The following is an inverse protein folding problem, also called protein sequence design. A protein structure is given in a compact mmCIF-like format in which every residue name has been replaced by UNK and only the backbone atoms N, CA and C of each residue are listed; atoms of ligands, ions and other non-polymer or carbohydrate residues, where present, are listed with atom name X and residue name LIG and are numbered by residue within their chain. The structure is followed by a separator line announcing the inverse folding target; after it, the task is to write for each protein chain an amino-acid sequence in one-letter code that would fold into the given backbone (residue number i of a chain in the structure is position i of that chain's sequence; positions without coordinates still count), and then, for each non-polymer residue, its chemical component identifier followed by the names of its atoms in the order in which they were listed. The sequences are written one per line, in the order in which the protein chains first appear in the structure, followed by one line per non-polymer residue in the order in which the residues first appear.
data_IF_442222602841
#
_entry.id   IF_442222602841
#
_cell.length_a   1.000
_cell.length_b   1.000
_cell.length_c   1.000
_cell.angle_alpha   90.00
_cell.angle_beta   90.00
_cell.angle_gamma   90.00
#
_symmetry.space_group_name_H-M   'P 1'
#
loop_
_entity.id
_entity.type
_entity.pdbx_description
1 polymer ?
#
# COMPACT_ATOMS: atom_id res chain seq x y z
N UNK A 1 -43.46 -28.41 30.66
CA UNK A 1 -43.97 -28.82 29.54
C UNK A 1 -43.86 -27.67 28.55
N UNK A 2 -42.78 -27.03 27.73
CA UNK A 2 -41.47 -27.59 27.71
C UNK A 2 -40.42 -26.73 27.72
N UNK A 3 -39.52 -27.03 28.39
CA UNK A 3 -38.16 -25.91 28.03
C UNK A 3 -37.70 -26.37 26.96
N UNK A 4 -37.95 -24.69 26.29
CA UNK A 4 -36.69 -24.66 25.13
C UNK A 4 -34.89 -24.76 25.33
N UNK A 5 -34.72 -26.17 25.09
CA UNK A 5 -33.06 -26.57 25.51
C UNK A 5 -32.34 -25.19 24.09
N UNK A 6 -31.96 -24.53 24.56
CA UNK A 6 -30.63 -23.64 23.81
C UNK A 6 -29.24 -24.78 23.45
N UNK A 7 -29.92 -25.42 21.99
CA UNK A 7 -28.77 -26.14 21.69
C UNK A 7 -27.81 -25.42 21.80
N UNK A 8 -26.31 -25.25 22.21
CA UNK A 8 -25.35 -24.82 21.75
C UNK A 8 -24.98 -25.67 20.96
N UNK A 9 -25.19 -25.42 19.74
CA UNK A 9 -24.42 -26.16 18.50
C UNK A 9 -23.04 -24.65 18.00
N UNK A 10 -21.99 -25.48 18.58
CA UNK A 10 -20.17 -25.59 18.29
C UNK A 10 -20.20 -25.23 16.52
N UNK A 11 -20.96 -24.08 16.35
CA UNK A 11 -20.41 -23.98 14.49
C UNK A 11 -21.50 -22.86 14.22
N UNK A 12 -21.07 -21.82 13.69
CA UNK A 12 -21.91 -20.65 12.75
C UNK A 12 -22.96 -21.47 11.62
N UNK A 13 -24.06 -20.89 11.77
CA UNK A 13 -25.05 -21.69 11.23
C UNK A 13 -25.16 -22.00 9.40
N UNK A 14 -24.94 -22.72 8.69
CA UNK A 14 -24.46 -23.21 7.40
C UNK A 14 -26.02 -22.73 6.53
N UNK A 15 -27.02 -22.70 7.10
CA UNK A 15 -28.49 -22.92 6.61
C UNK A 15 -29.18 -21.45 7.14
N UNK A 16 -28.24 -20.14 6.82
CA UNK A 16 -29.20 -19.42 7.13
C UNK A 16 -30.07 -18.37 5.80
N UNK A 17 -31.71 -17.92 6.10
CA UNK A 17 -32.44 -17.31 4.92
C UNK A 17 -31.17 -16.29 4.52
N UNK A 18 -31.05 -16.32 3.26
CA UNK A 18 -30.42 -15.07 2.60
C UNK A 18 -31.00 -13.48 2.62
N UNK A 19 -32.42 -13.57 3.24
CA UNK A 19 -32.89 -12.14 3.22
C UNK A 19 -32.79 -11.40 4.67
N UNK A 20 -31.57 -12.40 5.41
CA UNK A 20 -30.70 -11.47 6.48
C UNK A 20 -29.60 -10.63 6.17
N UNK A 21 -29.17 -10.83 4.56
CA UNK A 21 -27.98 -9.90 4.24
C UNK A 21 -28.47 -9.20 3.21
N UNK A 22 -29.57 -8.61 3.26
CA UNK A 22 -29.99 -7.60 2.36
C UNK A 22 -29.24 -6.16 1.85
N UNK A 23 -29.24 -5.91 3.93
CA UNK A 23 -28.61 -4.81 3.90
C UNK A 23 -27.56 -4.44 4.47
N UNK A 24 -27.09 -5.63 4.85
CA UNK A 24 -25.68 -5.64 5.81
C UNK A 24 -25.12 -7.02 5.25
N UNK A 25 -23.09 -6.81 5.21
CA UNK A 25 -22.52 -8.25 5.09
C UNK A 25 -22.47 -9.31 6.45
N UNK A 26 -22.92 -9.05 7.27
CA UNK A 26 -22.98 -9.10 8.89
C UNK A 26 -24.18 -9.10 9.58
N UNK A 27 -24.47 -9.84 10.33
CA UNK A 27 -25.70 -10.13 11.32
C UNK A 27 -25.44 -8.93 12.58
N UNK A 28 -26.25 -8.71 13.74
CA UNK A 28 -25.98 -7.61 14.78
C UNK A 28 -25.61 -8.53 15.54
N UNK A 29 -25.73 -10.29 16.12
CA UNK A 29 -24.65 -10.47 17.35
C UNK A 29 -23.49 -9.81 17.28
N UNK A 30 -22.84 -9.81 18.67
CA UNK A 30 -21.74 -9.42 19.53
C UNK A 30 -20.32 -10.45 18.23
N UNK A 31 -19.14 -9.45 18.22
CA UNK A 31 -18.00 -10.86 17.55
C UNK A 31 -17.66 -11.60 19.08
N UNK A 32 -17.82 -12.69 18.85
CA UNK A 32 -17.73 -13.57 20.10
C UNK A 32 -15.96 -13.62 20.08
N UNK A 33 -15.61 -14.33 21.35
CA UNK A 33 -14.00 -14.63 21.43
C UNK A 33 -13.33 -15.33 20.59
N UNK A 34 -13.65 -16.41 19.53
CA UNK A 34 -13.00 -16.82 18.78
C UNK A 34 -12.78 -16.50 17.13
N UNK A 35 -13.80 -15.15 17.24
CA UNK A 35 -13.47 -14.53 16.12
C UNK A 35 -12.85 -13.49 16.19
N UNK A 36 -13.04 -12.87 17.50
CA UNK A 36 -11.07 -11.87 18.04
C UNK A 36 -9.86 -12.17 17.68
N UNK A 37 -10.35 -13.92 18.43
CA UNK A 37 -8.84 -14.35 18.58
C UNK A 37 -8.40 -14.66 17.15
N UNK A 38 -9.42 -14.75 16.36
CA UNK A 38 -8.84 -14.91 15.00
C UNK A 38 -8.54 -13.59 14.17
N UNK A 39 -9.08 -12.19 14.28
CA UNK A 39 -8.59 -11.41 13.81
C UNK A 39 -7.67 -10.82 14.19
N UNK A 40 -7.66 -11.33 16.13
CA UNK A 40 -5.64 -10.96 16.60
C UNK A 40 -4.53 -11.80 15.90
N UNK A 41 -4.78 -12.80 15.93
CA UNK A 41 -3.72 -14.06 14.77
C UNK A 41 -3.44 -13.43 13.46
N UNK A 42 -4.61 -13.14 12.75
CA UNK A 42 -4.32 -12.67 11.19
C UNK A 42 -3.61 -11.41 11.06
N UNK A 43 -4.15 -10.14 11.83
CA UNK A 43 -3.62 -9.21 12.46
C UNK A 43 -1.93 -8.87 12.36
N UNK A 44 -1.42 -9.90 13.78
CA UNK A 44 -0.51 -10.17 14.06
C UNK A 44 0.31 -11.09 12.71
N UNK A 45 0.27 -11.81 12.67
CA UNK A 45 0.55 -12.82 11.12
C UNK A 45 1.02 -11.58 9.77
N UNK A 46 -0.05 -10.90 9.41
CA UNK A 46 0.39 -10.59 7.98
C UNK A 46 0.30 -8.57 8.19
N UNK A 47 0.11 -8.20 9.25
CA UNK A 47 0.32 -7.12 9.64
C UNK A 47 1.85 -6.95 10.27
N UNK A 48 2.46 -7.83 10.91
CA UNK A 48 3.63 -7.73 11.83
C UNK A 48 4.87 -8.94 11.09
N UNK A 49 4.34 -9.99 11.33
CA UNK A 49 5.44 -11.07 11.13
C UNK A 49 5.75 -11.33 9.76
N UNK A 50 4.68 -11.21 8.88
CA UNK A 50 5.04 -11.37 7.31
C UNK A 50 6.47 -10.28 6.68
N UNK A 51 5.57 -8.77 7.16
CA UNK A 51 6.84 -7.86 6.73
C UNK A 51 7.95 -8.22 7.05
N UNK A 52 8.01 -8.32 8.56
CA UNK A 52 9.22 -8.36 9.11
C UNK A 52 9.90 -9.53 8.67
N UNK A 53 9.31 -10.98 8.55
CA UNK A 53 10.36 -12.01 7.88
C UNK A 53 10.51 -11.52 6.54
N UNK A 54 9.91 -10.63 6.12
CA UNK A 54 10.31 -10.40 4.31
C UNK A 54 11.58 -9.67 4.16
N UNK A 55 11.38 -8.46 5.32
CA UNK A 55 12.77 -7.48 5.22
C UNK A 55 14.33 -8.60 5.91
N UNK A 56 13.96 -9.20 7.12
CA UNK A 56 14.78 -10.37 6.96
C UNK A 56 15.68 -11.27 5.72
N UNK A 57 14.48 -11.55 5.13
CA UNK A 57 14.61 -12.33 4.23
C UNK A 57 15.64 -11.54 2.98
N UNK A 58 15.17 -10.00 2.78
CA UNK A 58 15.86 -9.51 1.82
C UNK A 58 17.25 -9.00 2.22
N UNK A 59 17.56 -8.85 3.54
CA UNK A 59 18.90 -8.97 4.29
C UNK A 59 19.59 -10.02 4.91
N UNK A 60 19.16 -11.21 3.82
CA UNK A 60 19.45 -12.36 4.27
C UNK A 60 20.22 -13.10 5.65
N UNK A 61 19.11 -12.49 6.83
CA UNK A 61 19.18 -12.57 8.48
C UNK A 61 18.88 -14.13 8.61
N UNK A 62 19.58 -14.75 9.39
CA UNK A 62 18.98 -15.63 9.83
C UNK A 62 17.88 -16.24 10.68
N UNK A 63 17.30 -15.14 11.48
CA UNK A 63 15.71 -15.14 11.88
C UNK A 63 14.57 -14.83 11.01
N UNK A 64 15.05 -14.68 9.52
CA UNK A 64 14.14 -14.88 8.77
C UNK A 64 13.21 -16.13 8.78
N UNK A 65 13.81 -17.03 8.86
CA UNK A 65 12.92 -18.75 8.88
C UNK A 65 12.17 -18.53 10.16
N UNK A 66 12.94 -18.62 11.54
CA UNK A 66 11.46 -18.91 12.55
C UNK A 66 10.62 -17.67 12.22
N UNK A 67 10.71 -16.77 12.40
CA UNK A 67 9.52 -15.14 12.07
C UNK A 67 8.41 -16.04 11.14
N UNK A 68 9.08 -16.52 9.86
CA UNK A 68 8.14 -16.98 8.50
C UNK A 68 7.06 -17.78 9.33
N UNK A 69 8.01 -19.05 10.33
CA UNK A 69 7.13 -20.26 10.84
C UNK A 69 6.23 -19.67 11.69
N UNK A 70 6.45 -18.86 12.53
CA UNK A 70 5.57 -18.54 13.58
C UNK A 70 4.46 -17.63 12.86
N UNK A 71 4.77 -16.72 11.68
CA UNK A 71 3.29 -16.10 10.95
C UNK A 71 2.89 -17.32 10.28
N UNK A 72 3.22 -18.49 10.14
CA UNK A 72 2.63 -19.08 9.44
C UNK A 72 1.60 -19.79 10.27
N UNK A 73 2.12 -20.26 11.84
CA UNK A 73 1.67 -21.00 12.45
C UNK A 73 0.49 -19.83 13.46
N UNK A 74 0.74 -19.00 13.41
CA UNK A 74 -0.65 -17.57 13.86
C UNK A 74 -1.74 -17.98 12.97
N UNK A 75 -1.26 -18.07 11.41
CA UNK A 75 -1.78 -17.88 10.13
C UNK A 75 -2.76 -19.24 9.83
N UNK A 76 -2.46 -20.17 10.06
CA UNK A 76 -3.05 -21.36 10.40
C UNK A 76 -4.18 -21.75 11.42
N UNK A 77 -3.78 -21.62 12.50
CA UNK A 77 -4.89 -21.15 14.09
C UNK A 77 -5.67 -20.62 13.53
N UNK A 78 -5.10 -19.42 13.10
CA UNK A 78 -6.32 -18.46 12.45
C UNK A 78 -7.37 -18.61 11.50
N UNK A 79 -7.56 -19.52 10.63
CA UNK A 79 -7.79 -20.44 9.58
C UNK A 79 -8.95 -21.09 10.43
N UNK A 80 -8.48 -21.97 11.38
CA UNK A 80 -9.14 -22.96 12.04
C UNK A 80 -9.75 -21.84 12.81
N UNK A 81 -9.96 -21.04 13.50
CA UNK A 81 -10.70 -20.30 14.22
C UNK A 81 -11.80 -19.53 13.48
N UNK A 82 -11.59 -19.06 12.58
CA UNK A 82 -12.67 -18.56 11.23
C UNK A 82 -13.61 -19.49 11.22
N UNK A 83 -13.51 -20.93 10.81
CA UNK A 83 -14.51 -21.62 10.76
C UNK A 83 -15.24 -22.50 12.22
N UNK A 84 -14.29 -22.09 13.13
CA UNK A 84 -15.17 -22.59 14.39
C UNK A 84 -15.90 -21.68 14.96
N UNK A 85 -16.23 -20.33 14.91
CA UNK A 85 -16.45 -19.23 15.60
C UNK A 85 -18.19 -19.58 15.30
N UNK A 86 -18.41 -18.93 16.51
CA UNK A 86 -20.14 -18.71 16.85
C UNK A 86 -20.45 -17.02 17.30
N UNK A 87 -21.51 -16.97 17.03
CA UNK A 87 -22.23 -15.52 17.49
C UNK A 87 -22.53 -14.94 15.77
N UNK A 88 -22.07 -13.83 15.89
CA UNK A 88 -21.65 -12.85 14.28
C UNK A 88 -21.34 -14.11 13.07
N UNK A 89 -22.64 -13.56 12.41
CA UNK A 89 -22.82 -14.94 10.86
C UNK A 89 -22.67 -13.83 9.95
N UNK A 90 -21.89 -13.86 8.97
CA UNK A 90 -21.34 -13.46 7.49
C UNK A 90 -22.04 -13.63 6.11
N UNK A 91 -22.32 -13.02 5.28
CA UNK A 91 -22.73 -13.38 4.10
C UNK A 91 -21.75 -14.27 3.31
N UNK A 92 -22.42 -15.53 2.67
CA UNK A 92 -21.54 -16.84 2.66
C UNK A 92 -20.82 -16.04 1.41
N UNK A 93 -20.74 -15.24 0.57
CA UNK A 93 -20.09 -14.66 -0.43
C UNK A 93 -19.28 -13.41 -0.48
N UNK A 94 -19.23 -13.42 0.60
CA UNK A 94 -18.27 -12.08 0.87
C UNK A 94 -16.82 -12.03 0.08
N UNK A 95 -16.46 -10.57 0.07
CA UNK A 95 -15.26 -10.10 -0.46
C UNK A 95 -13.99 -10.88 0.25
N UNK A 96 -14.09 -10.54 1.62
CA UNK A 96 -12.95 -11.32 3.11
C UNK A 96 -13.02 -12.51 2.75
N UNK A 97 -13.78 -13.86 2.19
CA UNK A 97 -13.83 -15.46 2.22
C UNK A 97 -13.48 -15.60 0.97
N UNK A 98 -13.43 -14.87 -0.28
CA UNK A 98 -13.37 -15.06 -1.63
C UNK A 98 -11.79 -14.59 -1.56
N UNK A 99 -11.27 -13.71 -1.14
CA UNK A 99 -9.92 -13.36 -0.83
C UNK A 99 -9.58 -14.40 -0.34
N UNK A 100 -9.56 -14.94 0.54
CA UNK A 100 -8.58 -16.16 1.95
C UNK A 100 -8.34 -17.04 0.83
N UNK A 101 -8.65 -17.62 -0.24
CA UNK A 101 -8.44 -18.92 -1.47
C UNK A 101 -7.08 -17.97 -1.56
N UNK A 102 -7.32 -17.10 -2.15
CA UNK A 102 -5.91 -16.38 -2.77
C UNK A 102 -4.80 -16.63 -1.79
N UNK A 103 -4.87 -15.55 -0.30
CA UNK A 103 -4.27 -15.93 0.50
C UNK A 103 -3.87 -17.51 1.15
N UNK A 104 -4.86 -18.09 1.40
CA UNK A 104 -4.36 -19.56 1.27
C UNK A 104 -3.15 -20.17 0.26
N UNK A 105 -3.34 -19.95 -1.16
CA UNK A 105 -2.67 -20.46 -1.92
C UNK A 105 -1.15 -19.72 -2.16
N UNK A 106 -1.15 -18.37 -1.99
CA UNK A 106 0.01 -17.64 -2.16
C UNK A 106 0.87 -18.01 -0.53
N UNK A 107 0.72 -17.88 0.53
CA UNK A 107 1.11 -18.60 1.28
C UNK A 107 1.18 -19.93 1.60
N UNK A 108 0.89 -20.99 1.18
CA UNK A 108 0.86 -22.55 0.95
C UNK A 108 2.13 -22.65 -0.34
N UNK A 109 1.92 -21.58 -1.29
CA UNK A 109 2.70 -21.75 -2.31
C UNK A 109 4.40 -21.22 -1.72
N UNK A 110 4.23 -20.30 -0.85
CA UNK A 110 5.46 -19.51 -0.39
C UNK A 110 6.54 -20.50 0.91
N UNK A 111 5.22 -21.34 1.26
CA UNK A 111 5.77 -22.39 2.16
C UNK A 111 6.88 -23.14 0.99
N UNK A 112 5.94 -23.83 0.45
CA UNK A 112 6.02 -25.57 -0.07
C UNK A 112 7.68 -24.56 -0.92
N UNK A 113 7.60 -23.56 -1.88
CA UNK A 113 8.90 -23.43 -2.59
C UNK A 113 9.88 -22.81 -1.35
N UNK A 114 9.68 -22.08 0.06
CA UNK A 114 10.54 -21.83 1.32
C UNK A 114 11.42 -23.33 1.52
N UNK A 115 10.57 -24.47 1.77
CA UNK A 115 11.21 -25.48 1.69
C UNK A 115 11.82 -26.11 1.02
N UNK A 116 12.24 -25.75 -0.43
CA UNK A 116 12.07 -26.17 -1.44
C UNK A 116 13.76 -26.55 -1.96
N UNK A 117 13.83 -24.61 -1.60
CA UNK A 117 14.83 -23.80 -1.85
C UNK A 117 15.72 -24.44 -0.79
N UNK A 118 15.72 -24.71 0.49
CA UNK A 118 16.33 -24.97 1.34
C UNK A 118 16.37 -26.49 1.73
N UNK A 119 15.94 -27.61 0.78
CA UNK A 119 16.38 -28.49 1.34
C UNK A 119 17.78 -28.81 -0.17
N UNK A 120 18.54 -28.02 -0.40
CA UNK A 120 19.67 -27.61 -1.66
C UNK A 120 19.85 -28.31 -2.64
N UNK A 121 18.69 -29.03 -3.52
CA UNK A 121 18.56 -29.81 -4.34
C UNK A 121 19.21 -29.08 -5.33
N UNK A 122 20.65 -29.43 -5.68
CA UNK A 122 21.62 -28.84 -6.66
C UNK A 122 21.71 -29.11 -8.17
N UNK A 123 21.63 -30.87 -7.89
CA UNK A 123 22.34 -31.62 -9.02
C UNK A 123 21.03 -31.66 -10.41
N UNK A 124 21.46 -32.24 -11.28
CA UNK A 124 21.14 -32.22 -12.47
C UNK A 124 19.59 -31.05 -12.83
N UNK A 125 18.46 -32.05 -12.96
CA UNK A 125 17.38 -30.86 -14.00
C UNK A 125 17.06 -30.23 -12.60
N UNK A 126 17.00 -30.70 -11.24
CA UNK A 126 16.32 -29.46 -10.26
C UNK A 126 17.38 -28.36 -10.32
N UNK A 127 19.13 -28.46 -10.51
CA UNK A 127 19.88 -27.67 -10.49
C UNK A 127 19.18 -26.08 -11.23
N UNK A 128 18.96 -26.91 -12.93
CA UNK A 128 18.36 -25.46 -14.08
C UNK A 128 17.37 -25.32 -13.28
N UNK A 129 16.40 -25.76 -12.73
CA UNK A 129 15.35 -24.87 -12.44
C UNK A 129 15.53 -24.11 -11.40
N UNK A 130 16.48 -23.62 -10.22
CA UNK A 130 16.23 -23.84 -8.97
C UNK A 130 16.33 -22.10 -9.31
N UNK A 131 17.16 -21.60 -10.27
CA UNK A 131 17.29 -19.57 -9.93
C UNK A 131 15.99 -19.25 -10.78
N UNK A 132 14.76 -20.17 -11.27
CA UNK A 132 13.45 -19.47 -11.54
C UNK A 132 12.94 -19.88 -10.21
N UNK A 133 13.17 -20.50 -9.70
CA UNK A 133 12.19 -21.08 -8.52
C UNK A 133 12.42 -19.51 -7.07
N UNK A 134 13.61 -19.68 -6.85
CA UNK A 134 14.27 -18.49 -6.52
C UNK A 134 13.84 -17.26 -6.91
N UNK A 135 13.41 -16.52 -7.98
CA UNK A 135 13.07 -15.68 -8.38
C UNK A 135 11.69 -15.60 -8.16
N UNK A 136 10.93 -16.35 -8.44
CA UNK A 136 9.48 -16.47 -7.77
C UNK A 136 9.37 -16.66 -6.30
N UNK A 137 9.74 -17.44 -5.41
CA UNK A 137 9.71 -17.23 -4.14
C UNK A 137 9.96 -15.60 -3.45
N UNK A 138 10.81 -14.75 -4.35
CA UNK A 138 11.46 -13.66 -3.74
C UNK A 138 10.18 -12.80 -3.93
N UNK A 139 9.65 -12.85 -5.52
CA UNK A 139 8.64 -12.00 -6.13
C UNK A 139 7.20 -12.40 -5.06
N UNK A 140 6.88 -13.70 -4.77
CA UNK A 140 5.67 -13.82 -4.11
C UNK A 140 5.98 -13.30 -2.60
N UNK A 141 7.17 -13.70 -1.98
CA UNK A 141 7.60 -12.96 -0.84
C UNK A 141 7.32 -11.90 -0.78
N UNK A 142 7.36 -11.23 -1.46
CA UNK A 142 7.28 -9.27 -1.26
C UNK A 142 6.05 -9.27 -1.82
N UNK A 143 5.20 -9.51 -2.25
CA UNK A 143 3.59 -9.53 -2.42
C UNK A 143 2.67 -9.89 -1.34
N UNK A 144 3.57 -11.04 -0.50
CA UNK A 144 2.73 -11.42 -0.05
C UNK A 144 2.12 -10.21 1.73
N UNK A 145 3.05 -9.20 1.90
CA UNK A 145 2.72 -8.62 2.74
C UNK A 145 1.40 -7.16 2.17
N UNK A 146 1.41 -7.08 0.97
CA UNK A 146 0.33 -6.49 0.24
C UNK A 146 -1.02 -7.46 -0.03
N UNK A 147 -0.50 -8.48 0.28
CA UNK A 147 -2.08 -9.96 -0.43
C UNK A 147 -2.53 -9.81 1.51
N UNK A 148 -1.97 -9.74 2.26
CA UNK A 148 -2.30 -9.61 3.72
C UNK A 148 -2.99 -8.31 3.99
N UNK A 149 -2.44 -7.48 3.87
CA UNK A 149 -2.94 -6.01 3.66
C UNK A 149 -4.23 -6.22 3.28
N UNK A 150 -5.14 -6.53 1.95
CA UNK A 150 -5.96 -6.55 1.41
C UNK A 150 -7.01 -7.36 2.01
N UNK A 151 -6.29 -8.50 2.59
CA UNK A 151 -6.93 -9.37 3.32
C UNK A 151 -7.73 -8.84 4.74
N UNK A 152 -6.76 -8.12 5.70
CA UNK A 152 -6.66 -7.59 6.72
C UNK A 152 -8.18 -6.22 6.38
N UNK A 153 -8.05 -5.57 5.52
CA UNK A 153 -9.05 -4.19 5.29
C UNK A 153 -10.47 -5.23 4.57
N UNK A 154 -10.25 -5.87 3.95
CA UNK A 154 -11.79 -6.81 3.93
C UNK A 154 -12.16 -7.19 4.96
N UNK A 155 -11.08 -7.75 6.04
CA UNK A 155 -11.84 -8.56 6.74
C UNK A 155 -12.80 -7.46 8.24
N UNK A 156 -11.64 -6.19 8.11
CA UNK A 156 -12.35 -4.79 8.58
C UNK A 156 -13.70 -4.46 8.27
N UNK A 157 -13.89 -4.58 6.41
CA UNK A 157 -15.05 -4.11 6.17
C UNK A 157 -15.75 -5.38 6.70
N UNK A 158 -15.78 -6.98 6.55
CA UNK A 158 -16.64 -8.13 7.06
C UNK A 158 -17.34 -7.93 8.27
N UNK A 159 -16.08 -7.52 9.39
CA UNK A 159 -16.42 -7.37 10.35
C UNK A 159 -17.67 -6.06 11.21
N UNK A 160 -17.56 -5.09 10.33
CA UNK A 160 -18.32 -4.03 10.30
C UNK A 160 -20.06 -4.45 9.18
N UNK A 161 -20.01 -4.95 8.55
CA UNK A 161 -21.55 -5.81 7.55
C UNK A 161 -20.93 -4.06 6.52
N UNK A 162 -20.25 -3.59 6.28
CA UNK A 162 -19.97 -2.04 5.51
C UNK A 162 -20.12 -2.84 3.99
N UNK A 163 -19.92 -2.05 3.37
CA UNK A 163 -19.48 -1.85 1.77
C UNK A 163 -20.66 -3.40 0.40
N UNK A 164 -21.94 -3.25 1.06
CA UNK A 164 -22.48 -4.06 0.59
C UNK A 164 -23.97 -3.51 -0.21
N UNK A 165 -24.10 -3.96 -1.50
CA UNK A 165 -25.60 -3.81 -2.13
C UNK A 165 -25.30 -1.98 -3.28
N UNK A 166 -25.77 -1.32 -2.88
CA UNK A 166 -25.27 0.12 -3.41
C UNK A 166 -24.27 0.42 -3.19
N UNK A 167 -23.65 0.78 -1.91
CA UNK A 167 -22.69 1.43 -1.47
C UNK A 167 -21.38 0.65 -1.43
N UNK A 168 -21.32 -0.51 -2.30
CA UNK A 168 -20.10 -0.86 -2.89
C UNK A 168 -19.46 0.30 -3.52
N UNK A 169 -19.67 0.85 -5.02
CA UNK A 169 -19.30 1.37 -5.36
C UNK A 169 -18.37 2.74 -4.86
N UNK A 170 -19.19 3.35 -3.65
CA UNK A 170 -18.55 4.44 -2.80
C UNK A 170 -17.52 4.02 -2.07
N UNK A 171 -17.39 2.72 -1.23
CA UNK A 171 -16.46 1.84 -0.28
C UNK A 171 -15.10 1.89 -1.59
N UNK A 172 -15.33 0.89 -2.71
CA UNK A 172 -14.55 0.60 -3.62
C UNK A 172 -13.42 1.96 -4.05
N UNK A 173 -14.07 3.32 -4.11
CA UNK A 173 -13.42 4.32 -4.33
C UNK A 173 -12.33 5.01 -3.21
N UNK A 174 -13.48 5.03 -1.54
CA UNK A 174 -12.92 5.45 -0.58
C UNK A 174 -11.41 4.37 -0.26
N UNK A 175 -12.02 3.26 0.00
CA UNK A 175 -10.73 2.51 0.13
C UNK A 175 -9.49 2.15 -0.78
N UNK A 176 -9.41 2.31 -2.39
CA UNK A 176 -8.70 1.97 -3.13
C UNK A 176 -7.63 3.42 -3.35
N UNK A 177 -8.40 4.06 -3.42
CA UNK A 177 -7.95 5.36 -3.73
C UNK A 177 -7.01 5.69 -2.18
N UNK A 178 -7.58 5.69 -1.23
CA UNK A 178 -6.92 5.91 0.13
C UNK A 178 -5.86 5.07 0.55
N UNK A 179 -5.90 3.67 0.00
CA UNK A 179 -4.85 3.29 0.34
C UNK A 179 -3.66 3.41 -0.66
N UNK A 180 -4.01 3.92 -1.87
CA UNK A 180 -3.17 4.27 -2.87
C UNK A 180 -2.47 5.34 -2.05
N UNK A 181 -2.72 6.41 -1.73
CA UNK A 181 -2.38 7.30 -1.35
C UNK A 181 -1.45 6.94 0.22
N UNK A 182 -1.81 5.87 1.22
CA UNK A 182 -0.95 5.16 2.03
C UNK A 182 -0.15 4.67 1.00
N UNK A 183 -0.17 3.68 0.12
CA UNK A 183 0.94 3.15 -0.33
C UNK A 183 2.31 4.09 -1.31
N UNK A 184 1.81 5.29 -1.63
CA UNK A 184 2.56 6.33 -2.24
C UNK A 184 3.46 7.09 -1.27
N UNK A 185 2.79 7.25 0.27
CA UNK A 185 3.51 7.32 1.22
C UNK A 185 4.52 6.79 1.54
N UNK A 186 4.57 5.30 1.60
CA UNK A 186 5.50 4.18 2.00
C UNK A 186 6.62 4.52 1.14
N UNK A 187 6.35 4.49 -0.28
CA UNK A 187 7.19 4.16 -1.61
C UNK A 187 8.25 5.61 -1.86
N UNK A 188 7.40 6.81 -1.11
CA UNK A 188 8.03 7.78 -0.99
C UNK A 188 9.17 7.92 0.03
N UNK A 189 8.52 7.25 0.96
CA UNK A 189 9.75 6.54 2.27
C UNK A 189 10.86 6.14 1.96
N UNK A 190 10.51 4.59 1.31
CA UNK A 190 11.21 3.70 0.70
C UNK A 190 12.44 4.53 -0.22
N UNK A 191 12.04 5.00 -1.82
CA UNK A 191 12.52 6.21 -2.19
C UNK A 191 13.55 6.77 -1.50
N UNK A 192 13.19 7.56 -0.41
CA UNK A 192 14.29 8.68 0.39
C UNK A 192 14.92 7.52 1.23
N UNK A 193 14.89 6.70 1.92
CA UNK A 193 15.82 6.27 2.67
C UNK A 193 16.36 4.97 2.00
N UNK A 194 16.21 4.50 0.60
CA UNK A 194 17.00 3.39 -0.33
C UNK A 194 16.73 3.66 -1.35
N UNK A 195 16.02 4.35 -1.63
CA UNK A 195 16.16 4.28 -3.21
C UNK A 195 17.03 5.05 -4.04
N UNK A 196 17.53 5.67 -3.43
CA UNK A 196 18.63 7.64 -4.07
C UNK A 196 19.58 6.60 -5.03
N UNK A 197 20.06 5.93 -4.36
CA UNK A 197 21.45 5.67 -5.44
C UNK A 197 20.99 4.57 -6.88
N UNK A 198 20.06 3.97 -6.34
CA UNK A 198 19.31 3.36 -7.72
C UNK A 198 18.80 4.06 -8.24
N UNK A 199 18.21 5.17 -8.09
CA UNK A 199 17.49 5.65 -8.97
C UNK A 199 18.30 6.71 -9.78
N UNK A 200 19.23 7.43 -9.10
CA UNK A 200 21.01 7.70 -9.87
C UNK A 200 21.22 7.08 -10.97
N UNK A 201 21.29 5.75 -10.40
CA UNK A 201 22.31 4.72 -11.59
C UNK A 201 21.45 4.23 -12.69
N UNK A 202 19.93 4.67 -12.72
CA UNK A 202 18.93 4.36 -13.33
C UNK A 202 19.06 5.72 -14.31
N UNK A 203 19.41 6.67 -14.16
CA UNK A 203 19.00 8.08 -14.87
C UNK A 203 17.98 9.03 -14.42
N UNK A 204 17.11 8.35 -13.42
CA UNK A 204 15.89 8.39 -13.29
C UNK A 204 15.69 9.23 -12.37
N UNK A 205 14.71 10.20 -12.00
CA UNK A 205 14.45 10.86 -11.05
C UNK A 205 12.91 10.39 -10.50
N UNK A 206 12.77 10.25 -9.22
CA UNK A 206 11.55 9.42 -8.79
C UNK A 206 10.44 10.06 -9.10
N UNK A 207 10.20 11.49 -9.37
CA UNK A 207 9.20 12.66 -9.99
C UNK A 207 8.91 11.97 -11.65
N UNK A 208 9.85 10.90 -12.44
CA UNK A 208 9.70 10.64 -13.46
C UNK A 208 8.58 9.39 -13.46
N UNK A 209 8.64 8.43 -12.30
CA UNK A 209 8.03 7.34 -12.01
C UNK A 209 6.49 7.88 -11.78
N UNK A 210 6.61 8.90 -10.91
CA UNK A 210 5.51 9.06 -9.98
C UNK A 210 4.41 9.80 -11.65
N UNK A 211 4.95 10.71 -12.06
CA UNK A 211 4.22 10.70 -13.42
C UNK A 211 3.97 9.88 -14.14
N UNK A 212 4.48 8.95 -14.78
CA UNK A 212 3.98 7.73 -15.40
C UNK A 212 2.93 6.81 -14.43
N UNK A 213 3.07 6.68 -13.23
CA UNK A 213 1.82 6.02 -12.67
C UNK A 213 0.39 6.76 -12.56
N UNK A 214 0.65 8.19 -11.90
CA UNK A 214 -0.04 9.40 -12.21
C UNK A 214 -1.23 9.58 -13.88
N UNK A 215 -0.14 9.57 -15.02
CA UNK A 215 -0.61 9.28 -15.92
C UNK A 215 -1.63 8.17 -16.42
N UNK A 216 -0.90 6.77 -16.02
CA UNK A 216 -1.33 5.32 -16.53
C UNK A 216 -2.79 5.13 -15.71
N UNK A 217 -2.96 5.64 -14.48
CA UNK A 217 -4.16 5.83 -13.20
C UNK A 217 -5.07 6.71 -13.77
N UNK A 218 -4.74 7.89 -14.29
CA UNK A 218 -5.66 8.92 -14.52
C UNK A 218 -6.20 8.72 -16.05
N UNK A 219 -5.58 7.72 -17.15
CA UNK A 219 -6.33 7.07 -18.43
C UNK A 219 -7.12 6.25 -17.68
N UNK A 220 -6.92 5.42 -16.77
CA UNK A 220 -7.72 4.28 -16.22
C UNK A 220 -8.73 4.80 -16.21
N UNK A 221 -8.82 5.81 -14.92
CA UNK A 221 -10.25 6.56 -14.15
C UNK A 221 -10.74 7.05 -14.81
N UNK A 222 -10.52 7.90 -15.90
CA UNK A 222 -11.33 8.76 -17.31
C UNK A 222 -11.76 7.56 -18.22
N UNK A 223 -11.65 6.31 -18.57
CA UNK A 223 -12.33 5.79 -19.69
C UNK A 223 -13.14 4.50 -18.59
N UNK A 224 -12.98 4.46 -17.02
CA UNK A 224 -13.59 3.64 -16.17
C UNK A 224 -14.63 4.11 -15.55
N UNK A 225 -14.56 5.41 -15.19
CA UNK A 225 -15.64 6.06 -14.31
C UNK A 225 -17.13 5.97 -14.96
N UNK A 226 -17.49 6.60 -15.95
CA UNK A 226 -18.61 6.31 -16.55
C UNK A 226 -19.17 4.78 -16.99
N UNK A 227 -20.24 4.29 -16.84
CA UNK A 227 -21.05 3.48 -17.35
C UNK A 227 -21.29 3.68 -18.55
N UNK A 228 -20.58 3.28 -19.38
CA UNK A 228 -20.54 3.18 -21.30
C UNK A 228 -22.34 2.76 -21.59
N UNK A 229 -22.95 3.49 -22.31
CA UNK A 229 -23.91 3.34 -22.36
C UNK A 229 -25.35 3.49 -21.56
N UNK A 230 -25.23 4.97 -20.21
CA UNK A 230 -26.28 5.10 -19.22
C UNK A 230 -25.96 6.74 -19.69
N UNK A 231 -26.93 7.36 -19.09
CA UNK A 231 -26.63 8.85 -18.94
C UNK A 231 -25.47 9.17 -18.15
N UNK A 232 -25.20 10.55 -18.41
CA UNK A 232 -23.70 11.42 -17.38
C UNK A 232 -24.78 11.74 -16.52
N UNK A 233 -23.83 11.24 -15.17
CA UNK A 233 -24.46 12.44 -13.97
C UNK A 233 -23.54 13.27 -13.42
N UNK A 234 -23.61 13.62 -12.38
CA UNK A 234 -23.06 14.69 -11.47
C UNK A 234 -21.71 14.08 -11.52
N UNK A 235 -21.71 12.97 -10.78
CA UNK A 235 -20.53 12.17 -9.90
C UNK A 235 -19.89 11.59 -11.35
N UNK A 236 -20.42 11.46 -12.43
CA UNK A 236 -19.51 10.77 -13.68
C UNK A 236 -18.72 12.05 -13.69
N UNK A 237 -19.25 13.38 -14.20
CA UNK A 237 -18.38 14.34 -14.46
C UNK A 237 -17.42 14.67 -13.71
N UNK A 238 -17.68 15.04 -12.33
CA UNK A 238 -16.79 14.83 -11.61
C UNK A 238 -15.20 13.83 -11.11
N UNK A 239 -15.66 13.11 -11.12
CA UNK A 239 -14.70 11.71 -11.54
C UNK A 239 -13.87 11.43 -12.77
N UNK A 240 -14.83 11.87 -13.80
CA UNK A 240 -13.97 11.74 -14.67
C UNK A 240 -13.23 12.71 -15.53
N UNK A 241 -13.59 13.76 -15.12
CA UNK A 241 -12.75 15.34 -15.06
C UNK A 241 -11.76 15.07 -14.36
N UNK A 242 -11.58 14.77 -13.19
CA UNK A 242 -10.37 14.29 -12.36
C UNK A 242 -9.54 13.59 -12.90
N UNK A 243 -9.60 12.03 -13.69
CA UNK A 243 -8.44 11.31 -14.66
C UNK A 243 -8.51 12.47 -15.75
N UNK A 244 -8.77 13.13 -16.49
CA UNK A 244 -8.24 13.46 -17.67
C UNK A 244 -6.68 14.72 -16.95
N UNK A 245 -7.60 15.54 -15.98
CA UNK A 245 -6.28 16.30 -15.09
C UNK A 245 -5.06 15.53 -14.66
N UNK A 246 -5.14 14.50 -14.33
CA UNK A 246 -4.35 13.55 -13.14
C UNK A 246 -3.55 13.22 -15.10
N UNK A 247 -4.01 12.30 -15.95
CA UNK A 247 -3.30 12.31 -16.90
C UNK A 247 -2.59 13.30 -18.08
N UNK A 248 -2.94 13.88 -18.02
CA UNK A 248 -2.90 15.32 -18.47
C UNK A 248 -1.27 16.17 -17.95
N UNK A 249 -2.02 15.99 -16.79
CA UNK A 249 -0.84 16.52 -15.74
C UNK A 249 0.67 15.31 -15.81
N UNK A 250 0.56 14.15 -15.25
CA UNK A 250 1.21 13.03 -15.98
C UNK A 250 2.11 13.03 -16.68
N UNK A 251 1.37 13.58 -17.98
CA UNK A 251 2.30 13.91 -19.70
C UNK A 251 3.28 14.43 -19.08
N UNK A 252 2.60 15.86 -18.58
CA UNK A 252 3.82 17.04 -18.48
C UNK A 252 5.02 16.65 -17.43
N UNK A 253 4.70 15.82 -16.15
CA UNK A 253 5.55 15.48 -15.51
C UNK A 253 6.67 14.21 -16.10
N UNK A 254 5.99 13.62 -16.76
CA UNK A 254 7.08 12.73 -17.90
C UNK A 254 8.09 13.42 -18.59
N UNK A 255 7.30 14.74 -18.87
CA UNK A 255 8.71 15.13 -20.36
C UNK A 255 9.56 16.15 -19.20
N UNK A 256 9.19 17.09 -17.76
CA UNK A 256 10.34 17.42 -17.26
C UNK A 256 10.93 16.79 -16.95
N UNK A 257 10.61 15.47 -16.48
CA UNK A 257 11.53 14.79 -15.56
C UNK A 257 12.63 13.71 -16.40
N UNK A 258 12.52 13.99 -17.55
CA UNK A 258 13.34 12.70 -18.76
C UNK A 258 14.52 13.52 -17.84
N UNK A 259 15.69 12.66 -18.60
CA UNK A 259 17.07 12.50 -17.88
C UNK A 259 17.40 13.00 -16.58
N UNK A 260 16.84 12.71 -15.54
CA UNK A 260 17.21 12.31 -13.93
C UNK A 260 16.74 13.77 -13.75
N UNK A 261 16.05 14.83 -14.66
CA UNK A 261 15.28 16.21 -13.81
C UNK A 261 14.54 15.74 -12.94
N UNK A 262 14.66 16.68 -11.89
CA UNK A 262 13.58 17.12 -11.04
C UNK A 262 12.38 17.66 -10.56
N UNK A 263 11.02 17.27 -10.90
CA UNK A 263 9.92 18.31 -11.36
C UNK A 263 9.06 18.21 -10.44
N UNK A 264 7.82 19.56 -9.89
CA UNK A 264 7.06 19.85 -9.42
C UNK A 264 5.84 19.19 -9.38
N UNK A 265 5.77 18.92 -10.67
CA UNK A 265 4.58 18.76 -11.24
C UNK A 265 3.76 17.62 -10.57
N UNK A 266 3.95 16.52 -10.49
CA UNK A 266 3.30 15.59 -9.60
C UNK A 266 2.50 16.15 -8.37
N UNK A 267 3.58 17.25 -7.52
CA UNK A 267 3.33 17.58 -6.28
C UNK A 267 2.00 18.87 -6.47
N UNK A 268 2.25 19.11 -7.47
CA UNK A 268 1.17 20.30 -8.32
C UNK A 268 -0.01 20.06 -7.75
N UNK A 269 -0.04 18.87 -9.01
CA UNK A 269 -1.33 18.30 -9.06
C UNK A 269 -1.97 17.21 -8.37
N UNK A 270 -1.33 16.88 -7.09
CA UNK A 270 -1.73 16.67 -5.57
C UNK A 270 -2.36 17.30 -4.89
N UNK A 271 -2.17 19.06 -4.98
CA UNK A 271 -2.63 20.17 -4.51
C UNK A 271 -3.63 20.33 -4.82
N UNK A 272 -3.91 20.08 -6.22
CA UNK A 272 -5.18 20.90 -7.43
C UNK A 272 -5.93 19.37 -7.03
N UNK A 273 -5.51 18.28 -6.79
CA UNK A 273 -6.34 17.44 -6.03
C UNK A 273 -7.22 17.27 -4.99
N UNK A 274 -6.28 17.93 -3.72
CA UNK A 274 -6.69 18.63 -2.67
C UNK A 274 -7.94 19.47 -2.10
N UNK A 275 -7.63 20.71 -3.54
CA UNK A 275 -8.58 21.40 -3.73
C UNK A 275 -10.11 21.40 -4.29
N UNK A 276 -10.06 20.33 -5.29
CA UNK A 276 -10.82 19.64 -5.76
C UNK A 276 -12.02 19.24 -5.00
N UNK A 277 -11.68 18.19 -3.78
CA UNK A 277 -11.87 17.39 -2.94
C UNK A 277 -12.69 18.17 -1.90
N UNK A 278 -11.97 19.47 -1.25
CA UNK A 278 -12.24 20.58 -0.78
C UNK A 278 -13.63 21.01 -0.63
N UNK A 279 -14.75 21.13 -2.13
CA UNK A 279 -15.15 21.50 -2.58
C UNK A 279 -16.18 20.40 -3.01
N UNK A 280 -16.29 19.18 -2.55
CA UNK A 280 -17.15 17.97 -3.33
C UNK A 280 -18.36 18.01 -1.80
N UNK A 281 -19.42 18.19 -3.03
CA UNK A 281 -20.53 18.29 -1.64
C UNK A 281 -21.12 16.52 -1.29
N UNK A 282 -21.52 16.40 -0.50
CA UNK A 282 -21.34 14.74 0.00
C UNK A 282 -22.50 14.67 0.67
N UNK A 283 -23.53 13.52 0.83
CA UNK A 283 -25.27 13.69 0.68
C UNK A 283 -25.39 13.52 2.52
N UNK A 284 -24.26 12.93 3.28
CA UNK A 284 -24.60 12.84 4.71
C UNK A 284 -23.74 14.23 5.32
N UNK A 285 -24.52 14.33 6.37
CA UNK A 285 -24.19 15.38 7.33
C UNK A 285 -22.08 15.37 7.94
N UNK A 286 -21.71 15.88 7.99
CA UNK A 286 -19.92 15.58 8.78
C UNK A 286 -19.11 15.22 7.50
N UNK A 287 -19.46 14.56 6.13
CA UNK A 287 -18.53 13.96 4.94
C UNK A 287 -17.72 15.06 5.07
N UNK A 288 -18.38 16.00 4.63
CA UNK A 288 -17.74 17.09 4.34
C UNK A 288 -16.34 17.56 4.75
N UNK A 289 -16.72 17.32 6.37
CA UNK A 289 -15.48 17.84 7.75
C UNK A 289 -13.95 16.90 7.47
N UNK A 290 -14.68 15.78 7.31
CA UNK A 290 -13.58 14.60 7.00
C UNK A 290 -13.13 14.63 5.91
N UNK A 291 -13.35 15.03 4.54
CA UNK A 291 -13.13 15.31 3.37
C UNK A 291 -11.80 16.16 3.43
N UNK A 292 -12.39 17.55 4.11
CA UNK A 292 -11.59 18.61 4.37
C UNK A 292 -10.01 18.45 4.66
N UNK A 293 -10.59 17.50 5.71
CA UNK A 293 -8.76 16.92 6.87
C UNK A 293 -8.64 15.93 5.83
N UNK A 294 -9.08 15.53 4.79
CA UNK A 294 -8.10 14.52 3.98
C UNK A 294 -7.70 15.66 2.81
N UNK A 295 -8.09 16.49 2.78
CA UNK A 295 -7.65 18.01 1.65
C UNK A 295 -6.83 18.89 2.06
N UNK A 296 -6.77 19.09 3.45
CA UNK A 296 -5.28 19.55 4.25
C UNK A 296 -4.31 19.00 4.28
N UNK A 297 -4.71 17.72 4.45
CA UNK A 297 -3.23 16.57 4.49
C UNK A 297 -2.50 16.39 3.22
N UNK A 298 -3.29 15.90 2.12
CA UNK A 298 -2.75 16.00 0.56
C UNK A 298 -2.32 17.32 0.47
N UNK A 299 -3.14 18.66 0.65
CA UNK A 299 -2.16 19.82 0.45
C UNK A 299 -1.11 20.37 1.03
N UNK A 300 -1.00 19.68 2.34
CA UNK A 300 0.41 19.50 3.39
C UNK A 300 1.32 18.67 2.65
N UNK A 301 1.15 17.78 1.89
CA UNK A 301 1.86 16.43 1.48
C UNK A 301 2.37 17.28 -0.08
N UNK A 302 1.85 17.61 -0.59
CA UNK A 302 2.13 18.31 -1.89
C UNK A 302 2.83 19.43 -2.05
N UNK A 303 3.02 20.24 -1.18
CA UNK A 303 3.60 21.36 -0.78
C UNK A 303 4.67 21.14 -0.04
N UNK A 304 4.88 20.87 0.68
CA UNK A 304 6.12 19.33 1.63
C UNK A 304 6.97 19.45 0.82
N UNK A 305 6.46 18.66 -0.65
CA UNK A 305 7.09 17.79 -1.69
C UNK A 305 7.69 18.99 -2.24
N UNK A 306 7.30 19.90 -3.07
CA UNK A 306 7.67 21.18 -3.60
C UNK A 306 8.78 21.95 -2.57
N UNK A 307 8.62 21.86 -1.65
CA UNK A 307 10.01 22.98 -0.91
C UNK A 307 10.75 22.19 -0.71
N UNK A 308 10.92 20.65 -0.60
CA UNK A 308 11.93 18.96 -0.33
C UNK A 308 12.28 19.80 -2.12
N UNK A 309 11.71 19.01 -2.75
CA UNK A 309 12.39 19.37 -4.16
C UNK A 309 13.63 20.29 -4.56
N UNK A 310 12.48 21.71 -4.04
CA UNK A 310 13.07 23.22 -4.73
C UNK A 310 14.47 23.57 -3.54
N UNK A 311 14.01 22.66 -2.39
CA UNK A 311 15.16 24.15 -1.45
C UNK A 311 16.24 23.34 -0.35
N UNK A 312 15.54 21.49 -0.14
CA UNK A 312 16.42 20.95 0.88
C UNK A 312 16.60 19.72 0.22
N UNK A 313 16.26 19.17 -0.76
CA UNK A 313 16.70 17.81 -1.60
C UNK A 313 18.39 18.52 -2.26
N UNK A 314 19.37 17.68 -2.16
CA UNK A 314 20.83 17.23 -3.00
C UNK A 314 21.37 16.36 -3.08
N UNK A 315 22.22 16.50 -4.61
CA UNK A 315 21.93 15.16 -5.19
C UNK A 315 23.32 14.68 -4.81
N UNK A 316 23.32 12.91 -4.35
CA UNK A 316 24.39 12.17 -3.73
C UNK A 316 24.56 12.70 -2.61
N UNK A 317 23.65 13.19 -1.63
CA UNK A 317 23.73 13.04 -0.41
C UNK A 317 22.38 12.58 0.56
N UNK A 318 22.86 11.00 0.61
CA UNK A 318 21.67 9.46 0.68
C UNK A 318 21.71 9.32 1.97
N UNK A 319 22.63 9.75 2.89
CA UNK A 319 22.68 9.77 4.29
C UNK A 319 22.17 10.63 5.08
N UNK A 320 22.66 11.85 4.76
CA UNK A 320 22.19 13.23 5.60
C UNK A 320 20.65 13.78 5.17
N UNK A 321 19.35 12.62 5.50
CA UNK A 321 18.25 13.25 5.47
C UNK A 321 17.87 13.92 6.15
N UNK A 322 17.59 15.33 6.32
CA UNK A 322 16.42 16.29 6.52
C UNK A 322 15.35 15.84 7.38
N UNK A 323 14.90 15.92 8.69
CA UNK A 323 13.81 16.37 8.80
C UNK A 323 12.75 16.48 8.38
N UNK A 324 12.73 17.77 7.68
CA UNK A 324 11.48 17.90 6.30
C UNK A 324 11.19 16.78 5.40
N UNK A 325 12.07 15.91 5.18
CA UNK A 325 11.91 14.90 4.19
C UNK A 325 11.02 14.18 4.25
N UNK A 326 10.75 13.67 5.66
CA UNK A 326 9.78 12.94 6.02
C UNK A 326 8.47 13.30 5.98
N UNK A 327 8.27 14.78 5.97
CA UNK A 327 6.77 15.19 6.02
C UNK A 327 6.10 14.93 4.54
N UNK A 328 6.54 14.77 3.67
CA UNK A 328 5.51 14.54 2.69
C UNK A 328 4.86 13.14 2.60
N UNK A 329 5.61 12.10 2.87
CA UNK A 329 5.41 10.14 2.93
C UNK A 329 4.49 10.40 4.27
N UNK A 330 4.22 11.18 5.34
CA UNK A 330 3.61 11.02 6.14
C UNK A 330 2.28 11.64 5.57
N UNK A 331 2.60 12.83 5.60
CA UNK A 331 1.17 13.54 5.04
C UNK A 331 0.35 12.90 4.14
N UNK A 332 0.89 12.38 3.31
CA UNK A 332 0.23 11.39 2.38
C UNK A 332 -0.27 9.97 3.02
N UNK A 333 0.72 9.32 3.76
CA UNK A 333 0.12 8.46 4.70
C UNK A 333 -1.07 8.57 5.52
N UNK A 334 -1.14 10.12 6.45
CA UNK A 334 -2.21 10.42 6.82
C UNK A 334 -3.34 10.94 6.31
N UNK A 335 -3.53 11.21 5.03
CA UNK A 335 -4.24 11.24 4.02
C UNK A 335 -4.92 10.54 3.42
N UNK A 336 -4.28 9.47 3.31
CA UNK A 336 -4.55 8.19 2.86
C UNK A 336 -5.81 7.34 3.79
N UNK A 337 -5.46 7.56 5.13
CA UNK A 337 -6.15 6.84 6.21
C UNK A 337 -7.65 7.77 6.44
N UNK A 338 -7.39 8.75 6.14
CA UNK A 338 -8.65 9.85 6.23
C UNK A 338 -9.73 9.69 5.69
N UNK A 339 -8.95 9.48 3.76
CA UNK A 339 -9.63 9.15 2.55
C UNK A 339 -10.56 7.92 2.94
N UNK A 340 -9.64 6.55 3.16
CA UNK A 340 -10.57 5.34 3.70
C UNK A 340 -11.68 5.17 5.09
N UNK A 341 -11.19 6.20 6.07
CA UNK A 341 -12.43 6.21 7.08
C UNK A 341 -13.65 6.96 6.66
N UNK A 342 -13.79 7.70 5.66
CA UNK A 342 -14.82 8.68 5.29
C UNK A 342 -16.03 8.45 4.29
N UNK A 343 -16.16 6.94 4.16
CA UNK A 343 -17.20 5.90 3.92
C UNK A 343 -18.71 6.64 4.36
N UNK A 344 -19.78 6.66 3.61
CA UNK A 344 -21.00 7.17 4.59
C UNK A 344 -21.76 6.11 5.50
N UNK A 345 -21.40 5.02 4.97
CA UNK A 345 -22.13 4.08 6.35
C UNK A 345 -21.31 4.34 7.33
N UNK A 346 -19.72 4.33 7.35
CA UNK A 346 -19.18 4.39 8.99
C UNK A 346 -19.16 5.86 9.16
N UNK A 347 -19.53 6.78 8.65
CA UNK A 347 -20.15 8.25 9.55
C UNK A 347 -21.50 8.13 9.55
N UNK A 348 -22.09 7.25 8.97
CA UNK A 348 -23.68 7.60 9.46
C UNK A 348 -23.33 6.32 11.11
N UNK A 349 -22.94 5.25 10.80
CA UNK A 349 -22.56 4.53 12.30
C UNK A 349 -21.85 5.49 13.34
N UNK A 350 -20.77 6.13 12.93
CA UNK A 350 -19.98 6.96 13.79
C UNK A 350 -20.85 8.46 14.12
N UNK A 351 -21.86 8.92 13.61
CA UNK A 351 -23.20 10.04 14.00
C UNK A 351 -24.51 8.79 14.99
N UNK A 352 -24.75 7.39 14.96
CA UNK A 352 -25.51 6.89 15.84
C UNK A 352 -24.88 6.68 17.32
N UNK A 353 -23.57 6.34 17.35
CA UNK A 353 -22.87 6.25 18.51
C UNK A 353 -22.28 7.58 18.87
N UNK A 354 -22.75 8.67 18.46
CA UNK A 354 -22.50 9.52 19.06
C UNK A 354 -20.76 10.02 18.93
N UNK A 355 -20.02 10.11 18.10
CA UNK A 355 -18.53 10.30 17.89
C UNK A 355 -18.67 11.63 16.98
N UNK A 356 -17.90 12.17 16.97
CA UNK A 356 -17.58 13.52 16.48
C UNK A 356 -16.22 13.11 15.07
N UNK A 357 -16.80 13.98 14.23
CA UNK A 357 -15.68 13.71 13.19
C UNK A 357 -14.66 14.56 14.02
N UNK A 358 -13.94 15.10 14.53
CA UNK A 358 -12.81 15.41 15.20
C UNK A 358 -12.29 14.10 15.57
N UNK A 359 -12.81 13.99 16.63
CA UNK A 359 -12.63 12.75 17.66
C UNK A 359 -11.62 11.58 16.86
N UNK A 360 -12.89 11.23 15.45
CA UNK A 360 -12.67 9.61 14.94
C UNK A 360 -11.31 10.42 14.09
N UNK A 361 -10.99 11.39 13.76
CA UNK A 361 -10.25 11.54 12.66
C UNK A 361 -8.93 11.96 13.23
N UNK A 362 -8.75 11.91 14.37
CA UNK A 362 -7.81 11.98 15.77
C UNK A 362 -7.64 10.43 15.71
N UNK A 363 -8.22 9.57 15.79
CA UNK A 363 -7.68 7.77 15.69
C UNK A 363 -7.41 7.61 14.56
N UNK A 364 -8.00 7.90 13.32
CA UNK A 364 -7.09 7.61 11.71
C UNK A 364 -5.56 8.28 11.78
N UNK A 365 -5.52 9.36 12.49
CA UNK A 365 -4.53 10.45 12.02
C UNK A 365 -3.24 9.59 12.98
N UNK A 366 -3.50 8.80 14.38
CA UNK A 366 -3.29 8.13 15.37
C UNK A 366 -2.66 6.68 14.67
N UNK A 367 -3.40 6.45 14.00
CA UNK A 367 -3.39 4.79 13.19
C UNK A 367 -2.25 5.30 12.22
N UNK A 368 -2.48 6.13 11.79
CA UNK A 368 -1.21 6.74 10.32
C UNK A 368 0.24 6.92 10.62
N UNK A 369 0.21 7.40 12.30
CA UNK A 369 1.22 7.72 12.48
C UNK A 369 1.78 6.14 13.20
N UNK A 370 1.16 5.15 13.37
CA UNK A 370 1.74 4.27 13.82
C UNK A 370 1.86 2.99 12.47
N UNK A 371 1.26 2.87 11.52
CA UNK A 371 1.56 2.80 9.95
C UNK A 371 2.79 3.57 9.52
N UNK A 372 3.21 4.79 9.42
CA UNK A 372 4.31 5.27 8.76
C UNK A 372 5.51 4.97 9.82
N UNK A 373 5.48 4.46 11.41
CA UNK A 373 6.40 4.67 12.25
C UNK A 373 6.82 2.63 12.22
N UNK A 374 6.04 1.88 11.08
CA UNK A 374 6.15 0.34 11.18
C UNK A 374 7.32 0.53 10.24
N UNK A 375 6.19 1.07 8.83
CA UNK A 375 6.84 0.80 7.70
C UNK A 375 8.92 1.37 7.93
N UNK A 376 8.53 3.08 8.45
CA UNK A 376 9.90 3.28 8.60
C UNK A 376 10.75 2.21 9.31
N UNK A 377 10.33 1.43 10.33
CA UNK A 377 11.07 0.63 11.28
C UNK A 377 11.70 -0.37 10.71
N UNK A 378 10.83 -0.84 9.44
CA UNK A 378 11.17 -2.33 8.50
C UNK A 378 12.13 -1.65 7.76
N UNK A 379 11.87 -0.60 7.19
CA UNK A 379 12.70 0.10 5.98
C UNK A 379 14.44 0.07 6.61
N UNK A 380 14.49 0.77 7.78
CA UNK A 380 15.47 1.08 8.61
C UNK A 380 16.45 0.09 9.04
N UNK A 381 15.22 -1.27 9.71
CA UNK A 381 15.96 -2.07 9.72
C UNK A 381 16.49 -3.36 8.80
N UNK A 382 15.78 -2.61 7.55
CA UNK A 382 16.72 -3.26 6.10
C UNK A 382 17.94 -2.95 6.08
N UNK A 383 18.10 -1.40 6.07
CA UNK A 383 19.20 -0.72 6.13
C UNK A 383 20.55 -0.79 7.08
N UNK A 384 20.17 -1.00 8.22
CA UNK A 384 20.87 -1.34 9.20
C UNK A 384 21.82 -2.55 8.81
N UNK A 385 20.46 -3.94 9.06
CA UNK A 385 21.29 -4.92 8.40
C UNK A 385 22.29 -5.47 7.13
N UNK A 386 21.79 -4.61 6.01
CA UNK A 386 22.36 -4.42 5.05
C UNK A 386 23.89 -3.30 5.11
N UNK A 387 24.09 -2.29 6.17
CA UNK A 387 24.90 -1.41 5.70
C UNK A 387 25.22 -0.92 4.67
N UNK A 388 23.51 -0.44 4.72
CA UNK A 388 23.18 0.42 3.19
C UNK A 388 23.56 1.58 3.52
N UNK A 389 24.19 2.64 2.79
CA UNK A 389 24.48 2.39 1.39
C UNK A 389 26.28 1.83 0.73
N UNK A 390 26.68 1.87 2.17
CA UNK A 390 28.38 1.54 1.98
C UNK A 390 28.53 0.24 1.32
N UNK A 391 27.84 -0.68 1.34
CA UNK A 391 28.24 -1.78 0.85
C UNK A 391 27.76 -1.56 -1.03
N UNK A 392 26.78 -0.83 -1.40
CA UNK A 392 26.72 -0.28 -2.55
C UNK A 392 28.41 0.49 -3.26
N UNK A 393 28.95 1.14 -2.22
CA UNK A 393 30.22 1.88 -2.37
C UNK A 393 31.44 1.07 -2.50
N UNK A 394 31.52 -0.32 -1.50
CA UNK A 394 32.11 -0.94 -1.36
C UNK A 394 32.69 -1.77 -3.35
N UNK A 395 31.12 -2.49 -3.30
CA UNK A 395 30.85 -2.87 -4.46
C UNK A 395 30.65 -2.53 -6.23
N UNK A 396 30.41 -1.20 -6.35
CA UNK A 396 30.49 -0.39 -6.79
C UNK A 396 31.43 1.05 -6.79
N UNK A 397 32.24 0.95 -7.06
CA UNK A 397 33.10 2.65 -6.64
C UNK A 397 32.60 3.21 -8.13
N UNK A 398 31.49 4.67 -7.51
CA UNK A 398 31.44 5.53 -8.00
C UNK A 398 32.51 6.18 -8.13
N UNK A 399 33.36 6.44 -9.37
CA UNK A 399 34.24 6.87 -9.60
C UNK A 399 33.64 8.62 -9.87
N UNK A 400 34.02 9.52 -8.36
CA UNK A 400 33.90 10.54 -8.91
C UNK A 400 34.42 10.72 -10.28
N UNK A 401 33.57 11.32 -11.32
CA UNK A 401 34.14 11.85 -12.16
C UNK A 401 34.57 13.57 -11.70
N UNK A 402 35.31 14.10 -11.65
CA UNK A 402 36.36 14.91 -11.26
C UNK A 402 35.99 15.55 -12.45
N UNK A 403 35.28 16.89 -12.33
CA UNK A 403 35.00 17.84 -13.45
C UNK A 403 36.37 18.44 -13.66
N UNK A 404 37.55 18.42 -13.46
CA UNK A 404 38.99 19.13 -13.68
C UNK A 404 39.34 18.49 -14.98
N UNK A 405 39.17 17.49 -15.28
CA UNK A 405 39.89 16.58 -16.47
C UNK A 405 39.50 16.39 -17.87
N UNK A 406 38.38 16.11 -17.67
CA UNK A 406 37.25 16.22 -19.17
C UNK A 406 37.81 16.90 -19.98
N UNK A 407 38.68 18.35 -19.61
CA UNK A 407 39.12 19.48 -20.91
C UNK A 407 40.21 19.01 -21.77
N UNK A 408 41.26 18.07 -21.48
CA UNK A 408 42.46 17.86 -22.10
C UNK A 408 42.72 16.90 -23.19
N UNK A 409 41.42 16.10 -23.24
CA UNK A 409 41.72 14.43 -23.67
C UNK A 409 40.99 14.52 -25.04
N UNK A 410 40.38 15.84 -25.58
CA UNK A 410 39.49 15.38 -26.49
C UNK A 410 39.80 16.27 -27.64
N UNK A 411 41.82 16.37 -27.69
CA UNK A 411 41.85 17.24 -28.86
C UNK A 411 43.40 16.85 -29.77
N UNK A 412 43.79 15.24 -28.84
CA UNK A 412 45.31 15.00 -29.38
C UNK A 412 45.00 13.56 -30.47
N UNK A 413 43.86 12.95 -30.60
CA UNK A 413 44.03 11.96 -31.62
C UNK A 413 43.41 11.99 -32.95
N UNK A 414 43.69 12.50 -33.81
CA UNK A 414 43.79 13.08 -35.23
C UNK A 414 44.78 12.64 -36.08
N UNK A 415 46.36 12.90 -35.56
CA UNK A 415 47.27 12.36 -36.07
C UNK A 415 48.24 11.70 -35.91
N UNK A 416 47.49 10.11 -36.41
CA UNK A 416 49.06 9.44 -36.91
C UNK A 416 48.44 7.96 -37.59
N UNK A 417 48.06 8.44 -38.42
CA UNK A 417 48.29 7.24 -39.38
C UNK A 417 48.44 7.18 -41.18
N UNK A 418 50.06 7.56 -41.05
CA UNK A 418 50.76 7.40 -41.96
C UNK A 418 51.78 6.80 -41.65
N UNK A 419 52.76 6.11 -42.79
CA UNK A 419 53.65 5.18 -42.81
C UNK A 419 54.29 4.44 -41.88
N UNK A 420 53.89 2.60 -41.96
CA UNK A 420 54.83 2.11 -42.71
C UNK A 420 54.61 0.53 -42.52
#
# INVERSE_FOLDING_TARGET
MSEHEHEHGMGHTHDLDPALFNNSAATDEPIGLIMTLHIAFMVAAFGVLYPLGMVLGLAKNKWHVPVQILGTLLFVIGIFLAHAHDGRNYEPHIAHRWFADIVIWSVSSQLVLGVYLRLHLETGFQGKIRPALTKVHKILGAAIPVIGYVQIVLGVIASLGFCYGESTGQCLAHFIMGSSFVAYGILLLLSLRVGGPWLLSNGKSQEWYDSWVIMVWGIVNTFTEHRWGHEWNHGDYQHTSMGIIWWAAGIVGVILSRNGQRSVIPSVLIILTAAAFQGHAQHVPNSGAIHSYFGYMLMAGGLSRIIEICFVWKQGQFKEISPWQYIPPLTLTLSGLLFMGSTEQQLAYLTVMGVDVSSYSNILLSFGFIVFAFAFSLIYLWEKLTDYPNTLQKNGGYTEVNDTEASSSFLDDEDELKDT
#
